data_IF_480056775273
#
_entry.id   IF_480056775273
#
_cell.length_a   1.000
_cell.length_b   1.000
_cell.length_c   1.000
_cell.angle_alpha   90.00
_cell.angle_beta   90.00
_cell.angle_gamma   90.00
#
_symmetry.space_group_name_H-M   'P 1'
#
loop_
_entity.id
_entity.type
_entity.pdbx_description
1 polymer ?
#
# COMPACT_ATOMS: atom_id res chain seq x y z
N UNK A 1 -12.97 2.97 -12.07
CA UNK A 1 -12.22 2.16 -12.21
C UNK A 1 -12.91 0.28 -12.23
N UNK A 2 -12.39 -0.33 -12.92
CA UNK A 2 -13.06 -1.79 -12.89
C UNK A 2 -13.16 -2.27 -11.44
N UNK A 3 -14.45 -3.01 -10.86
CA UNK A 3 -14.86 -3.13 -9.72
C UNK A 3 -13.17 -4.12 -10.06
N UNK A 4 -12.77 -4.43 -8.57
CA UNK A 4 -11.76 -5.40 -8.16
C UNK A 4 -12.47 -6.64 -7.54
N UNK A 5 -12.03 -7.57 -8.61
CA UNK A 5 -12.70 -8.96 -8.43
C UNK A 5 -11.74 -9.81 -7.24
N UNK A 6 -11.92 -9.86 -6.17
CA UNK A 6 -11.41 -10.47 -5.03
C UNK A 6 -11.81 -11.86 -5.60
N UNK A 7 -10.83 -13.24 -5.62
CA UNK A 7 -11.15 -14.09 -5.75
C UNK A 7 -11.56 -15.13 -4.39
N UNK A 8 -12.14 -16.46 -4.82
CA UNK A 8 -12.32 -16.80 -3.32
C UNK A 8 -11.16 -16.96 -2.32
N UNK A 9 -10.11 -16.86 -2.74
CA UNK A 9 -9.05 -16.99 -1.45
C UNK A 9 -8.85 -15.87 -0.72
N UNK A 10 -9.20 -14.42 -0.70
CA UNK A 10 -9.38 -13.66 0.06
C UNK A 10 -10.89 -13.30 0.60
N UNK A 11 -11.82 -13.77 0.12
CA UNK A 11 -12.87 -14.03 0.87
C UNK A 11 -13.30 -15.36 2.12
N UNK A 12 -12.66 -16.46 1.87
CA UNK A 12 -12.04 -17.29 2.63
C UNK A 12 -11.39 -17.13 3.52
N UNK A 13 -9.97 -16.39 3.28
CA UNK A 13 -9.20 -15.89 4.65
C UNK A 13 -9.75 -15.15 5.78
N UNK A 14 -11.06 -15.14 5.93
CA UNK A 14 -11.52 -13.69 6.50
C UNK A 14 -12.24 -12.40 5.91
N UNK A 15 -11.81 -12.34 4.73
CA UNK A 15 -12.37 -11.46 3.75
C UNK A 15 -11.08 -9.66 4.39
N UNK A 16 -10.07 -10.29 4.14
CA UNK A 16 -9.02 -9.19 4.71
C UNK A 16 -8.16 -9.31 3.52
N UNK A 17 -7.26 -7.60 2.99
CA UNK A 17 -6.40 -7.50 2.02
C UNK A 17 -5.28 -7.01 2.27
N UNK A 18 -4.23 -7.61 2.36
CA UNK A 18 -2.71 -6.52 2.80
C UNK A 18 -2.21 -6.70 1.82
N UNK A 19 -2.43 -5.01 1.86
CA UNK A 19 -1.52 -4.52 0.19
C UNK A 19 0.08 -4.66 0.60
N UNK A 20 0.99 -4.65 -0.03
CA UNK A 20 2.27 -4.64 -0.04
C UNK A 20 3.19 -3.79 -1.02
N UNK A 21 3.98 -3.00 -0.94
CA UNK A 21 5.13 -2.49 -1.71
C UNK A 21 5.97 -1.98 -1.32
N UNK A 22 6.76 -2.17 -1.78
CA UNK A 22 8.35 -1.59 -1.61
C UNK A 22 9.24 -0.65 -2.73
N UNK A 23 10.45 0.25 -1.82
CA UNK A 23 10.55 1.68 -2.18
C UNK A 23 12.08 1.30 -1.59
N UNK A 24 12.94 1.94 -2.33
CA UNK A 24 14.66 1.30 -2.16
C UNK A 24 14.97 0.54 -2.65
N UNK A 25 14.75 -0.54 -3.75
CA UNK A 25 15.47 -2.09 -4.26
C UNK A 25 16.23 -1.35 -5.11
N UNK A 26 17.34 -1.56 -5.27
CA UNK A 26 18.54 -0.87 -6.22
C UNK A 26 19.01 0.33 -6.22
N UNK A 27 18.56 1.02 -5.27
CA UNK A 27 19.12 2.16 -4.61
C UNK A 27 20.98 1.69 -4.50
N UNK A 28 21.66 3.11 -4.55
CA UNK A 28 23.09 2.91 -4.12
C UNK A 28 23.12 2.48 -2.94
N UNK A 29 22.55 3.74 -2.20
CA UNK A 29 22.39 3.80 -0.56
C UNK A 29 21.04 4.05 -0.10
N UNK A 30 21.04 3.75 1.31
CA UNK A 30 20.02 4.41 1.99
C UNK A 30 18.91 2.83 2.59
N UNK A 31 18.09 2.82 3.45
CA UNK A 31 17.24 1.42 3.22
C UNK A 31 16.49 0.84 2.47
N UNK A 32 16.11 -0.04 2.26
CA UNK A 32 15.12 -0.66 1.41
C UNK A 32 13.51 -0.40 2.93
N UNK A 33 12.36 0.34 2.01
CA UNK A 33 11.47 0.20 2.88
C UNK A 33 9.75 -0.20 2.33
N UNK A 34 9.43 -1.23 2.91
CA UNK A 34 8.05 -1.97 2.42
C UNK A 34 7.05 -1.29 3.47
N UNK A 35 6.11 -0.92 2.77
CA UNK A 35 4.70 0.26 3.12
C UNK A 35 3.57 -1.02 3.11
N UNK A 36 2.50 -1.33 4.54
CA UNK A 36 1.99 -1.97 4.40
C UNK A 36 0.58 -1.46 4.77
N UNK A 37 -0.41 -1.91 3.86
CA UNK A 37 -2.01 -1.33 4.60
C UNK A 37 -3.18 -2.26 3.94
N UNK A 38 -3.85 -2.80 5.31
CA UNK A 38 -4.70 -3.24 5.81
C UNK A 38 -6.16 -2.93 5.32
N UNK A 39 -6.87 -3.53 4.38
CA UNK A 39 -8.22 -3.34 4.20
C UNK A 39 -9.54 -4.41 4.19
N UNK A 40 -10.38 -4.15 4.71
CA UNK A 40 -11.41 -5.28 4.61
C UNK A 40 -11.56 -5.31 3.37
N UNK A 41 -12.19 -6.81 2.32
CA UNK A 41 -12.18 -6.73 1.15
C UNK A 41 -13.91 -5.93 0.62
N UNK A 42 -14.26 -5.92 1.40
CA UNK A 42 -15.97 -4.78 1.22
C UNK A 42 -15.85 -3.68 1.06
N UNK A 43 -14.49 -2.91 1.36
CA UNK A 43 -13.79 -1.57 0.55
C UNK A 43 -13.86 -1.48 -0.85
N UNK A 44 -13.71 -2.27 -1.27
CA UNK A 44 -13.11 -2.47 -2.56
C UNK A 44 -14.04 -2.70 -3.80
N UNK A 45 -15.47 -3.17 -2.79
CA UNK A 45 -16.89 -4.04 -3.69
C UNK A 45 -17.57 -2.78 -4.62
N UNK A 46 -17.25 -1.65 -3.95
CA UNK A 46 -17.88 -0.28 -5.06
C UNK A 46 -16.93 0.05 -5.97
N UNK A 47 -17.01 0.00 -7.39
CA UNK A 47 -16.63 0.37 -8.83
C UNK A 47 -15.84 1.82 -8.68
N UNK A 48 -15.33 2.45 -7.22
CA UNK A 48 -14.87 4.25 -7.00
C UNK A 48 -14.72 3.67 -5.33
N UNK A 49 -13.57 4.11 -5.13
CA UNK A 49 -13.10 4.41 -3.86
C UNK A 49 -13.39 5.69 -3.43
N UNK A 50 -13.57 6.17 -2.16
CA UNK A 50 -13.35 6.95 -1.27
C UNK A 50 -13.54 8.41 -2.16
N UNK A 51 -13.71 9.72 -2.10
CA UNK A 51 -13.81 10.85 -2.78
C UNK A 51 -11.99 11.49 -2.66
N UNK A 52 -12.00 11.31 -0.93
CA UNK A 52 -10.27 11.79 -0.38
C UNK A 52 -8.81 10.35 -1.47
N UNK A 53 -9.75 9.25 -1.18
CA UNK A 53 -8.88 7.96 -2.35
C UNK A 53 -9.00 8.17 -3.70
N UNK A 54 -10.20 9.12 -4.63
CA UNK A 54 -9.66 9.09 -5.52
C UNK A 54 -8.51 9.33 -6.66
N UNK A 55 -7.69 9.55 -6.32
CA UNK A 55 -6.46 10.23 -7.19
C UNK A 55 -5.52 8.58 -6.30
N UNK A 56 -5.70 8.21 -5.58
CA UNK A 56 -4.46 6.83 -5.22
C UNK A 56 -4.67 5.88 -6.25
N UNK A 57 -3.81 6.26 -6.74
CA UNK A 57 -3.06 5.27 -8.38
C UNK A 57 -1.53 5.33 -8.24
N UNK A 58 -0.80 4.72 -9.43
CA UNK A 58 0.50 4.40 -9.57
C UNK A 58 1.44 5.61 -8.67
N UNK A 59 2.10 5.92 -8.25
CA UNK A 59 2.75 6.35 -7.52
C UNK A 59 3.76 7.55 -8.26
N UNK A 60 3.90 7.14 -8.97
CA UNK A 60 5.03 7.77 -9.62
C UNK A 60 4.43 8.80 -11.17
N UNK A 61 3.08 8.67 -10.97
CA UNK A 61 2.40 9.96 -11.02
C UNK A 61 1.91 10.81 -11.07
N UNK A 62 2.18 10.91 -9.39
CA UNK A 62 1.83 12.04 -8.28
C UNK A 62 3.20 12.59 -7.99
N UNK A 63 2.77 13.94 -7.54
CA UNK A 63 4.12 14.93 -6.95
C UNK A 63 3.91 14.67 -5.65
N UNK A 64 5.34 14.32 -5.20
CA UNK A 64 6.17 14.39 -3.73
C UNK A 64 4.83 14.66 -2.47
N UNK A 65 4.11 16.33 -2.56
CA UNK A 65 3.31 16.87 -2.16
C UNK A 65 1.74 16.03 -1.98
N UNK A 66 1.41 15.63 -3.40
CA UNK A 66 0.37 14.74 -3.57
C UNK A 66 0.13 13.05 -2.55
N UNK A 67 1.54 12.40 -2.58
CA UNK A 67 1.62 11.92 -2.12
C UNK A 67 1.51 11.52 -0.54
N UNK A 68 2.21 12.58 -0.09
CA UNK A 68 2.29 12.56 1.28
C UNK A 68 0.83 13.23 1.96
N UNK A 69 0.14 14.39 0.78
CA UNK A 69 -1.21 14.17 1.13
C UNK A 69 -2.25 13.20 1.45
N UNK A 70 -1.82 11.80 0.98
CA UNK A 70 -2.42 10.49 1.03
C UNK A 70 -2.22 9.60 2.15
N UNK A 71 -1.10 10.06 2.75
CA UNK A 71 -0.85 8.92 4.22
C UNK A 71 -1.97 9.29 4.72
N UNK A 72 -2.76 10.56 5.35
CA UNK A 72 -3.89 10.44 6.53
C UNK A 72 -4.94 9.62 5.73
N UNK A 73 -5.47 10.26 4.51
CA UNK A 73 -6.36 9.24 4.03
C UNK A 73 -6.75 7.50 4.16
N UNK A 74 -5.37 7.53 3.40
CA UNK A 74 -5.30 5.68 3.51
C UNK A 74 -5.08 5.26 4.81
N UNK A 75 -4.47 5.73 6.22
CA UNK A 75 -4.69 5.51 7.59
C UNK A 75 -6.04 5.68 7.68
N UNK A 76 -6.75 6.49 7.46
CA UNK A 76 -8.17 7.05 8.22
C UNK A 76 -8.86 5.04 7.73
N UNK A 77 -9.07 4.99 6.64
CA UNK A 77 -9.66 4.33 5.59
C UNK A 77 -8.95 2.67 6.14
N UNK A 78 -7.59 2.28 6.36
CA UNK A 78 -7.15 1.33 6.57
C UNK A 78 -7.21 0.46 8.02
N UNK A 79 -7.57 -0.43 7.87
CA UNK A 79 -8.11 -1.03 9.51
C UNK A 79 -6.56 -0.93 10.24
N UNK A 80 -5.18 -0.80 9.29
CA UNK A 80 -3.35 -1.16 10.12
C UNK A 80 -2.84 -0.63 8.65
N UNK A 81 -2.08 -0.28 8.98
CA UNK A 81 -0.90 0.98 7.62
C UNK A 81 0.26 0.58 8.71
N UNK A 82 1.38 0.96 7.97
CA UNK A 82 2.81 0.86 8.65
C UNK A 82 3.88 1.36 7.51
N UNK A 83 5.12 1.76 7.91
CA UNK A 83 6.52 1.05 6.92
C UNK A 83 7.42 0.30 7.95
N UNK A 84 7.98 -0.41 7.21
CA UNK A 84 9.01 -1.10 7.90
C UNK A 84 10.46 -0.81 6.92
N UNK A 85 11.18 -1.27 7.65
CA UNK A 85 12.78 -0.73 6.97
C UNK A 85 13.95 -1.78 7.34
N UNK A 86 14.45 -2.09 6.26
CA UNK A 86 15.78 -3.06 6.60
C UNK A 86 17.11 -2.09 6.37
N UNK A 87 17.76 -1.63 6.96
CA UNK A 87 18.93 -1.33 6.75
C UNK A 87 20.35 -1.71 5.78
N UNK A 88 20.75 -0.92 5.29
CA UNK A 88 21.89 -1.56 4.35
C UNK A 88 22.71 -2.44 4.68
N UNK A 89 23.25 -2.39 5.99
CA UNK A 89 23.91 -3.01 6.42
C UNK A 89 23.04 -4.81 6.73
N UNK A 90 21.77 -4.73 7.25
CA UNK A 90 21.14 -5.54 7.11
C UNK A 90 20.46 -6.25 5.70
N UNK A 91 20.70 -5.50 4.95
CA UNK A 91 20.78 -6.19 3.49
C UNK A 91 21.59 -7.03 2.91
N UNK A 92 23.11 -6.15 3.55
CA UNK A 92 24.14 -7.12 2.99
C UNK A 92 24.72 -7.93 3.78
N UNK A 93 24.39 -7.98 5.01
CA UNK A 93 24.04 -8.99 5.53
C UNK A 93 22.94 -10.72 5.42
N UNK A 94 22.17 -10.06 5.13
CA UNK A 94 21.12 -11.04 4.31
C UNK A 94 20.50 -11.62 3.16
N UNK A 95 20.97 -10.49 1.79
CA UNK A 95 20.53 -10.56 0.59
C UNK A 95 19.91 -9.66 0.31
#
# INVERSE_FOLDING_TARGET
MKPVVFENIERSAGGLVLGLDEAGRGCLAGPVAVGYCLFPVEFFQNSSLPGDLAWVRDSKLLSPLRRESLVDPIRNHSLCSGVVMASSRHIDEKG
#
